data_IF_579007818755
#
_entry.id   IF_579007818755
#
_cell.length_a   1.000
_cell.length_b   1.000
_cell.length_c   1.000
_cell.angle_alpha   90.00
_cell.angle_beta   90.00
_cell.angle_gamma   90.00
#
_symmetry.space_group_name_H-M   'P 1'
#
loop_
_entity.id
_entity.type
_entity.pdbx_description
1 polymer ?
#
# COMPACT_ATOMS: atom_id res chain seq x y z
N UNK A 1 6.60 8.43 23.41
CA UNK A 1 6.81 8.27 22.05
C UNK A 1 5.45 7.96 21.35
N UNK A 2 5.97 9.04 19.79
CA UNK A 2 4.34 9.05 18.75
C UNK A 2 4.33 7.30 18.89
N UNK A 3 3.15 7.04 19.13
CA UNK A 3 2.79 5.26 19.03
C UNK A 3 3.38 4.74 17.80
N UNK A 4 4.32 3.91 17.34
CA UNK A 4 4.61 3.30 16.24
C UNK A 4 3.50 2.76 15.07
N UNK A 5 2.37 2.45 15.68
CA UNK A 5 1.63 1.87 14.90
C UNK A 5 0.20 3.12 14.47
N UNK A 6 0.43 4.28 14.97
CA UNK A 6 0.04 5.68 14.64
C UNK A 6 0.66 6.28 13.53
N UNK A 7 1.92 6.19 13.37
CA UNK A 7 2.91 6.56 12.23
C UNK A 7 2.56 5.49 10.87
N UNK A 8 2.34 4.29 11.02
CA UNK A 8 2.23 3.16 10.40
C UNK A 8 1.31 2.88 9.38
N UNK A 9 -0.23 3.69 10.49
CA UNK A 9 -1.27 4.05 9.75
C UNK A 9 -1.30 5.26 9.08
N UNK A 10 -1.05 6.07 9.03
CA UNK A 10 -0.57 7.60 8.43
C UNK A 10 0.11 7.12 7.26
N UNK A 11 1.28 6.16 7.49
CA UNK A 11 1.68 6.09 6.16
C UNK A 11 0.66 5.25 5.07
N UNK A 12 0.22 4.49 5.71
CA UNK A 12 -0.72 3.66 4.78
C UNK A 12 -1.93 4.50 4.45
N UNK A 13 -2.24 5.68 4.87
CA UNK A 13 -2.88 7.01 4.32
C UNK A 13 -2.52 7.98 3.10
N UNK A 14 -1.12 8.01 3.12
CA UNK A 14 -0.47 8.44 2.43
C UNK A 14 -0.27 7.61 1.45
N UNK A 15 -0.17 6.29 1.46
CA UNK A 15 0.26 5.18 0.13
C UNK A 15 -2.08 5.43 -0.36
N UNK A 16 -2.64 5.25 0.29
CA UNK A 16 -3.84 5.45 -0.29
C UNK A 16 -4.12 6.67 -1.52
N UNK A 17 -3.83 7.75 -0.63
CA UNK A 17 -3.35 9.02 -1.77
C UNK A 17 -3.10 9.14 -2.71
N UNK A 18 -1.66 8.31 -2.11
CA UNK A 18 -1.03 8.31 -3.92
C UNK A 18 -1.69 7.12 -4.85
N UNK A 19 -2.32 6.05 -4.07
CA UNK A 19 -3.08 5.80 -5.47
C UNK A 19 -4.45 6.30 -5.91
N UNK A 20 -4.98 7.38 -5.04
CA UNK A 20 -5.50 8.04 -5.44
C UNK A 20 -5.56 9.16 -6.48
N UNK A 21 -4.27 9.74 -6.03
CA UNK A 21 -3.65 10.35 -7.03
C UNK A 21 -3.37 9.74 -8.70
N UNK A 22 -2.71 8.39 -8.71
CA UNK A 22 -3.31 7.77 -9.50
C UNK A 22 -4.39 7.71 -10.33
N UNK A 23 -5.03 7.00 -9.53
CA UNK A 23 -6.50 7.38 -10.28
C UNK A 23 -7.48 8.72 -10.80
N UNK A 24 -6.79 9.59 -10.28
CA UNK A 24 -6.92 11.03 -10.48
C UNK A 24 -6.50 11.44 -11.76
N UNK A 25 -5.32 10.63 -12.03
CA UNK A 25 -4.32 10.71 -13.76
C UNK A 25 -5.48 10.77 -14.50
N UNK A 26 -6.76 9.81 -14.87
CA UNK A 26 -7.56 9.69 -15.24
C UNK A 26 -8.27 10.81 -15.60
N UNK A 27 -8.60 11.52 -15.19
CA UNK A 27 -9.66 12.67 -15.38
C UNK A 27 -9.07 14.20 -16.06
N UNK A 28 -6.82 13.36 -16.25
CA UNK A 28 -6.08 14.34 -16.77
C UNK A 28 -5.77 13.93 -17.92
N UNK A 29 -5.99 12.53 -18.65
CA UNK A 29 -6.17 12.12 -19.93
C UNK A 29 -6.78 12.92 -21.16
N UNK A 30 -6.13 12.56 -22.10
CA UNK A 30 -6.78 13.32 -23.39
C UNK A 30 -7.48 11.90 -24.11
N UNK A 31 -8.44 12.32 -25.21
CA UNK A 31 -9.45 11.76 -25.75
C UNK A 31 -8.70 10.56 -26.23
N UNK A 32 -7.59 10.49 -26.82
CA UNK A 32 -6.54 9.46 -27.23
C UNK A 32 -6.00 8.33 -26.12
N UNK A 33 -6.42 8.54 -24.97
CA UNK A 33 -6.19 6.86 -23.94
C UNK A 33 -4.75 7.95 -23.19
N UNK A 34 -3.88 9.02 -23.43
CA UNK A 34 -2.83 9.32 -22.82
C UNK A 34 -2.69 10.14 -21.89
N UNK A 35 -2.41 9.70 -20.55
CA UNK A 35 -2.09 10.11 -19.60
C UNK A 35 -1.08 11.25 -19.48
N UNK A 36 -0.90 12.33 -18.80
CA UNK A 36 0.25 13.30 -18.50
C UNK A 36 1.04 12.31 -17.32
N UNK A 37 2.15 12.54 -18.15
CA UNK A 37 3.53 11.73 -17.23
C UNK A 37 3.59 12.37 -16.00
N UNK A 38 3.68 13.90 -16.31
CA UNK A 38 4.31 14.34 -15.16
C UNK A 38 3.77 14.20 -13.66
N UNK A 39 2.04 14.24 -14.26
CA UNK A 39 0.47 13.30 -12.90
C UNK A 39 1.49 12.15 -12.48
N UNK A 40 1.56 10.85 -13.51
CA UNK A 40 1.97 10.02 -12.87
C UNK A 40 3.41 9.72 -12.15
N UNK A 41 4.05 10.71 -12.44
CA UNK A 41 5.74 10.51 -11.60
C UNK A 41 5.35 11.36 -10.34
N UNK A 42 4.38 12.43 -10.06
CA UNK A 42 3.94 12.73 -8.58
C UNK A 42 3.59 11.66 -7.85
N UNK A 43 2.62 10.93 -8.60
CA UNK A 43 1.77 9.91 -8.04
C UNK A 43 2.78 8.94 -7.58
N UNK A 44 3.65 8.77 -8.31
CA UNK A 44 5.01 7.43 -7.86
C UNK A 44 5.89 8.10 -6.64
N UNK A 45 5.71 9.42 -6.57
CA UNK A 45 6.71 9.98 -5.92
C UNK A 45 6.15 9.96 -4.62
N UNK A 46 4.44 10.53 -4.41
CA UNK A 46 3.71 10.42 -2.87
C UNK A 46 3.95 8.80 -2.65
N UNK A 47 3.75 7.63 -3.34
CA UNK A 47 3.59 6.70 -2.97
C UNK A 47 5.12 6.29 -2.70
N UNK A 48 6.21 6.41 -3.30
CA UNK A 48 7.35 6.30 -2.50
C UNK A 48 8.37 6.75 -1.59
N UNK A 49 7.23 8.39 -1.13
CA UNK A 49 7.42 8.39 0.11
C UNK A 49 6.58 7.72 1.04
N UNK A 50 5.65 7.08 0.85
CA UNK A 50 4.44 6.38 1.88
C UNK A 50 5.27 5.28 2.15
N UNK A 51 6.15 4.15 1.38
CA UNK A 51 6.86 3.20 1.33
C UNK A 51 8.05 3.86 2.05
N UNK A 52 8.83 4.91 2.15
CA UNK A 52 9.68 4.77 2.63
C UNK A 52 9.60 4.92 3.93
N UNK A 53 8.23 5.52 4.20
CA UNK A 53 7.49 5.35 6.17
C UNK A 53 7.43 4.23 6.45
N UNK A 54 7.25 3.17 5.65
CA UNK A 54 6.39 1.88 6.44
C UNK A 54 7.98 1.34 6.58
N UNK A 55 8.77 1.05 5.94
CA UNK A 55 10.23 0.08 5.65
C UNK A 55 10.75 -0.08 7.03
N UNK A 56 11.24 1.64 7.14
CA UNK A 56 12.02 1.37 9.03
C UNK A 56 10.92 0.71 10.06
N UNK A 57 10.18 1.66 9.88
CA UNK A 57 8.55 0.75 10.84
C UNK A 57 8.40 -0.47 10.92
N UNK A 58 8.39 -1.42 10.19
CA UNK A 58 8.21 -2.66 9.77
C UNK A 58 9.23 -3.46 10.48
N UNK A 59 10.32 -3.67 10.15
CA UNK A 59 11.89 -4.17 10.42
C UNK A 59 12.35 -3.75 12.02
N UNK A 60 11.42 -2.32 12.59
CA UNK A 60 11.77 -2.06 13.75
C UNK A 60 10.56 -2.60 14.31
N UNK A 61 9.60 -2.50 14.31
CA UNK A 61 8.12 -3.64 15.33
C UNK A 61 8.80 -5.23 15.50
N UNK A 62 9.10 -5.62 14.44
CA UNK A 62 9.62 -7.19 14.20
C UNK A 62 10.41 -7.41 15.18
N UNK A 63 11.59 -7.03 15.08
CA UNK A 63 12.47 -6.75 15.97
C UNK A 63 12.62 -6.67 17.47
N UNK A 64 11.75 -5.35 17.84
CA UNK A 64 11.27 -5.24 19.12
C UNK A 64 10.72 -6.67 19.94
N UNK A 65 9.71 -6.77 19.20
CA UNK A 65 8.69 -7.63 19.64
C UNK A 65 9.11 -9.14 19.89
N UNK A 66 9.89 -9.26 18.54
CA UNK A 66 11.15 -10.88 18.83
C UNK A 66 12.15 -11.37 20.28
N UNK A 67 11.74 -12.24 21.00
CA UNK A 67 12.35 -12.76 22.08
C UNK A 67 13.63 -13.28 21.41
N UNK A 68 14.59 -12.81 22.21
CA UNK A 68 16.02 -13.17 21.64
C UNK A 68 16.51 -14.73 21.27
N UNK A 69 15.20 -15.90 21.58
CA UNK A 69 15.51 -16.99 21.01
C UNK A 69 14.68 -17.74 19.50
N UNK A 70 13.82 -16.57 19.21
CA UNK A 70 12.71 -16.55 18.55
C UNK A 70 12.81 -15.70 17.05
N UNK A 71 14.33 -14.92 17.34
CA UNK A 71 14.42 -13.78 16.19
C UNK A 71 14.38 -14.63 14.61
N UNK A 72 15.09 -15.04 14.63
CA UNK A 72 15.71 -16.34 13.38
C UNK A 72 13.75 -16.62 12.75
N UNK A 73 13.07 -17.26 13.67
CA UNK A 73 11.56 -17.82 13.29
C UNK A 73 10.89 -16.37 12.70
N UNK A 74 11.17 -15.49 13.54
CA UNK A 74 10.00 -14.30 13.27
C UNK A 74 10.60 -13.47 12.03
N UNK A 75 11.61 -13.13 11.49
CA UNK A 75 12.62 -12.75 10.58
C UNK A 75 11.93 -14.01 8.99
N UNK A 76 11.72 -14.89 9.69
CA UNK A 76 11.26 -16.16 8.28
C UNK A 76 9.85 -16.02 7.94
N UNK A 77 9.20 -15.40 8.90
CA UNK A 77 7.96 -15.07 9.19
C UNK A 77 7.59 -13.81 8.22
N UNK A 78 8.39 -12.69 8.39
CA UNK A 78 8.22 -11.68 7.49
C UNK A 78 8.70 -11.86 6.34
N UNK A 79 9.52 -12.59 6.16
CA UNK A 79 10.00 -13.28 4.64
C UNK A 79 8.59 -13.93 3.84
N UNK A 80 8.31 -14.48 4.39
CA UNK A 80 6.99 -15.40 4.21
C UNK A 80 5.78 -14.10 3.74
N UNK A 81 5.42 -13.24 4.56
CA UNK A 81 4.45 -12.55 4.65
C UNK A 81 4.65 -11.52 3.24
N UNK A 82 6.33 -11.31 3.41
CA UNK A 82 6.34 -11.04 2.39
C UNK A 82 6.05 -10.91 1.06
N UNK A 83 6.51 -12.22 0.92
CA UNK A 83 6.71 -13.32 -0.58
C UNK A 83 4.98 -13.60 -0.66
N UNK A 84 4.16 -13.31 0.29
CA UNK A 84 2.90 -13.77 0.00
C UNK A 84 1.88 -12.43 -0.31
N UNK A 85 2.52 -11.76 0.16
CA UNK A 85 1.64 -10.04 -0.21
C UNK A 85 2.37 -9.77 -1.82
N UNK A 86 3.53 -10.24 -2.32
CA UNK A 86 4.11 -10.24 -3.57
C UNK A 86 3.09 -11.01 -4.42
N UNK A 87 3.03 -12.23 -3.92
CA UNK A 87 2.20 -13.52 -4.51
C UNK A 87 0.46 -12.79 -4.77
N UNK A 88 0.08 -12.01 -4.08
CA UNK A 88 -1.32 -11.45 -3.77
C UNK A 88 -1.66 -10.49 -4.71
N UNK A 89 -0.50 -9.45 -4.46
CA UNK A 89 -0.09 -8.45 -5.35
C UNK A 89 -0.22 -8.70 -6.81
N UNK A 90 0.55 -9.91 -7.39
CA UNK A 90 0.58 -10.16 -8.55
C UNK A 90 -0.32 -10.89 -8.97
N UNK A 91 -1.61 -11.49 -8.16
CA UNK A 91 -2.90 -11.82 -8.85
C UNK A 91 -3.76 -10.70 -9.29
N UNK A 92 -3.35 -9.57 -7.98
CA UNK A 92 -4.70 -8.07 -8.69
C UNK A 92 -3.98 -7.67 -9.97
N UNK A 93 -2.50 -7.72 -9.89
CA UNK A 93 -2.08 -7.01 -11.05
C UNK A 93 -2.24 -7.94 -12.27
N UNK A 94 -2.78 -8.93 -12.39
CA UNK A 94 -3.05 -9.91 -13.83
C UNK A 94 -4.64 -9.54 -13.71
N UNK A 95 -5.19 -9.52 -12.62
CA UNK A 95 -7.00 -9.10 -12.80
C UNK A 95 -6.96 -7.76 -13.69
N UNK A 96 -6.09 -6.66 -13.21
CA UNK A 96 -5.97 -5.33 -13.88
C UNK A 96 -5.51 -5.89 -15.72
N UNK A 97 -4.61 -6.78 -15.42
CA UNK A 97 -3.95 -7.00 -16.81
C UNK A 97 -5.22 -7.30 -17.92
N UNK A 98 -6.21 -8.13 -17.45
CA UNK A 98 -7.35 -8.38 -18.32
C UNK A 98 -7.62 -7.67 -18.81
N UNK A 99 -7.70 -6.66 -19.63
CA UNK A 99 -8.68 -5.66 -20.19
C UNK A 99 -8.76 -6.57 -21.85
N UNK A 100 -10.14 -6.24 -21.88
CA UNK A 100 -10.99 -6.97 -22.96
C UNK A 100 -10.00 -6.44 -24.28
N UNK A 101 -9.37 -8.51 -24.66
CA UNK A 101 -8.81 -8.39 -26.23
C UNK A 101 -9.63 -8.23 -27.23
N UNK A 102 -9.74 -6.59 -27.19
CA UNK A 102 -10.71 -5.80 -28.78
C UNK A 102 -11.16 -4.65 -28.20
N UNK A 103 -10.63 -3.85 -26.98
CA UNK A 103 -11.16 -2.51 -26.80
C UNK A 103 -10.09 -1.15 -27.35
N UNK A 104 -10.89 -0.02 -27.00
CA UNK A 104 -10.41 0.99 -27.64
C UNK A 104 -9.29 1.64 -26.49
N UNK A 105 -8.14 2.63 -26.63
CA UNK A 105 -6.88 2.73 -25.76
C UNK A 105 -7.76 3.37 -24.38
N UNK A 106 -9.24 3.94 -24.39
CA UNK A 106 -9.43 4.89 -23.78
C UNK A 106 -10.00 3.65 -22.81
N UNK A 107 -11.24 2.55 -23.19
CA UNK A 107 -11.63 1.31 -22.68
C UNK A 107 -10.47 0.81 -21.47
N UNK A 108 -9.14 0.55 -22.32
CA UNK A 108 -7.91 -0.09 -21.22
C UNK A 108 -7.49 1.16 -20.02
N UNK A 109 -7.30 2.15 -20.09
CA UNK A 109 -7.22 3.27 -19.30
C UNK A 109 -7.99 3.29 -18.27
N UNK A 110 -9.57 3.07 -18.65
CA UNK A 110 -10.61 3.32 -17.91
C UNK A 110 -10.58 2.10 -16.70
N UNK A 111 -9.75 1.53 -17.44
CA UNK A 111 -10.20 -0.67 -16.64
C UNK A 111 -9.05 -0.26 -15.59
N UNK A 112 -7.84 0.23 -16.22
CA UNK A 112 -6.56 0.20 -14.82
C UNK A 112 -6.91 1.23 -13.88
N UNK A 113 -7.67 2.17 -14.45
CA UNK A 113 -7.39 3.39 -13.00
C UNK A 113 -8.58 3.20 -12.54
N UNK A 114 -9.95 1.91 -12.69
CA UNK A 114 -10.48 1.72 -11.85
C UNK A 114 -10.12 0.70 -10.84
N UNK A 115 -9.33 -0.20 -11.46
CA UNK A 115 -8.24 -0.81 -10.47
C UNK A 115 -7.25 0.24 -9.35
N UNK A 116 -6.68 1.22 -9.67
CA UNK A 116 -5.87 2.00 -9.05
C UNK A 116 -7.43 2.77 -7.79
N UNK A 117 -8.74 2.67 -8.05
CA UNK A 117 -9.27 2.89 -7.46
C UNK A 117 -9.59 2.49 -6.10
N UNK A 118 -9.65 0.93 -6.39
CA UNK A 118 -9.95 0.03 -5.78
C UNK A 118 -8.38 -0.24 -4.78
N UNK A 119 -7.93 -0.45 -5.17
CA UNK A 119 -6.32 -0.03 -4.63
C UNK A 119 -6.35 0.44 -3.58
N UNK A 120 -6.73 2.20 -3.90
CA UNK A 120 -6.69 3.35 -3.29
C UNK A 120 -7.60 2.80 -2.15
N UNK A 121 -8.73 2.54 -2.27
CA UNK A 121 -10.11 2.18 -1.08
C UNK A 121 -8.95 1.43 -0.43
N UNK A 122 -9.13 0.39 -0.50
CA UNK A 122 -8.02 -0.90 0.01
C UNK A 122 -6.89 -0.72 1.26
N UNK A 123 -6.10 0.55 0.69
CA UNK A 123 -5.07 0.69 1.31
C UNK A 123 -5.53 1.57 2.35
N UNK A 124 -6.57 2.54 2.20
CA UNK A 124 -7.29 3.64 2.90
C UNK A 124 -8.24 3.00 4.24
N UNK A 125 -9.00 1.72 3.71
CA UNK A 125 -9.57 1.15 4.52
C UNK A 125 -8.43 0.11 5.60
N UNK A 126 -7.31 -0.72 5.05
CA UNK A 126 -6.79 -0.91 5.96
C UNK A 126 -5.50 0.34 6.81
N UNK A 127 -5.49 1.54 6.34
CA UNK A 127 -4.62 2.15 7.08
C UNK A 127 -5.90 2.99 8.54
N UNK A 128 -6.92 3.03 8.21
CA UNK A 128 -8.13 3.31 9.54
C UNK A 128 -7.99 2.24 10.19
N UNK A 129 -8.05 1.05 9.29
CA UNK A 129 -8.61 -0.32 10.52
C UNK A 129 -7.39 -0.48 11.32
N UNK A 130 -6.14 -0.23 11.19
CA UNK A 130 -4.73 0.40 11.93
C UNK A 130 -4.75 0.82 12.69
N UNK A 131 -5.67 2.03 12.22
CA UNK A 131 -5.78 3.09 13.51
C UNK A 131 -6.46 2.81 14.09
N UNK A 132 -7.68 2.66 14.16
CA UNK A 132 -8.46 1.48 15.38
C UNK A 132 -8.14 0.45 15.51
N UNK A 133 -7.40 -0.44 15.58
CA UNK A 133 -6.50 -1.32 16.06
C UNK A 133 -5.73 -1.18 16.95
N UNK A 134 -4.78 0.33 16.78
CA UNK A 134 -3.74 0.56 17.29
C UNK A 134 -3.78 0.86 18.90
N UNK A 135 -5.50 1.39 19.69
CA UNK A 135 -5.31 1.07 20.66
C UNK A 135 -5.52 -0.31 21.76
N UNK A 136 -6.07 -1.19 20.70
CA UNK A 136 -6.32 -2.27 21.48
C UNK A 136 -4.83 -3.51 21.52
N UNK A 137 -3.95 -3.71 20.23
CA UNK A 137 -2.57 -3.59 20.26
C UNK A 137 -1.63 -2.81 21.28
N UNK A 138 -1.74 -1.49 21.12
CA UNK A 138 -1.08 -1.04 22.46
C UNK A 138 -1.24 -1.53 23.71
N UNK A 139 -2.82 -1.83 23.99
CA UNK A 139 -2.98 -2.51 25.39
C UNK A 139 -2.24 -4.03 25.33
N UNK A 140 -2.18 -4.53 24.50
CA UNK A 140 -2.01 -6.18 24.74
C UNK A 140 -0.28 -5.61 24.73
N UNK A 141 0.70 -4.54 24.37
CA UNK A 141 1.95 -4.69 23.85
C UNK A 141 1.92 -3.69 25.38
N UNK A 142 1.68 -3.96 26.62
CA UNK A 142 2.32 -2.99 28.13
C UNK A 142 3.71 -4.09 28.19
N UNK A 143 4.35 -3.20 28.18
CA UNK A 143 5.78 -2.99 29.05
C UNK A 143 6.77 -3.04 28.04
N UNK A 144 6.68 -3.34 26.15
CA UNK A 144 7.44 -3.04 25.30
C UNK A 144 8.17 -1.61 24.67
N UNK A 145 9.09 -1.03 25.83
CA UNK A 145 9.98 0.36 25.31
C UNK A 145 10.47 0.25 24.36
#
# INVERSE_FOLDING_TARGET
EPNTLIKFGLGFIFLGLGYYVLFATRFFATLQGMTSLNIFTVALLVITFGELCLSPIGLSIMTKLSTEKLQGMMMGMWFLASAYGQYVAGQIGAGLAKVKTGANNYDALITYTDGYKQLALYALIAGVVLILISPFVKKLMQDVR
#
